data_IF_520538369142
#
_entry.id   IF_520538369142
#
_cell.length_a   1.000
_cell.length_b   1.000
_cell.length_c   1.000
_cell.angle_alpha   90.00
_cell.angle_beta   90.00
_cell.angle_gamma   90.00
#
_symmetry.space_group_name_H-M   'P 1'
#
loop_
_entity.id
_entity.type
_entity.pdbx_description
1 polymer ?
#
# COMPACT_ATOMS: atom_id res chain seq x y z
N UNK A 1 -1.81 -11.52 -7.68
CA UNK A 1 -0.85 -10.64 -6.80
C UNK A 1 0.89 -10.65 -7.54
N UNK A 2 0.89 -11.46 -8.49
CA UNK A 2 2.34 -11.21 -9.26
C UNK A 2 1.25 -10.08 -10.05
N UNK A 3 2.46 -9.29 -10.90
CA UNK A 3 2.68 -7.85 -11.81
C UNK A 3 3.54 -8.08 -12.58
N UNK A 4 3.81 -7.67 -13.76
CA UNK A 4 5.09 -7.96 -14.26
C UNK A 4 5.65 -6.52 -14.50
N UNK A 5 6.71 -5.66 -14.14
CA UNK A 5 7.27 -4.67 -14.46
C UNK A 5 8.65 -4.83 -14.85
N UNK A 6 9.26 -3.29 -15.84
CA UNK A 6 10.25 -3.93 -16.51
C UNK A 6 10.91 -5.18 -16.37
N UNK A 7 10.19 -6.13 -17.69
CA UNK A 7 10.27 -7.33 -17.36
C UNK A 7 10.85 -8.72 -16.17
N UNK A 8 10.75 -8.00 -14.96
CA UNK A 8 10.21 -8.59 -14.00
C UNK A 8 9.06 -8.53 -13.60
N UNK A 9 8.83 -10.44 -13.03
CA UNK A 9 7.97 -10.95 -12.20
C UNK A 9 8.26 -9.91 -10.65
N UNK A 10 6.89 -9.45 -10.27
CA UNK A 10 7.03 -8.84 -8.93
C UNK A 10 5.63 -9.15 -7.79
N UNK A 11 5.46 -9.91 -7.20
CA UNK A 11 5.17 -10.13 -6.03
C UNK A 11 4.73 -9.22 -5.02
N UNK A 12 3.08 -8.79 -4.97
CA UNK A 12 2.34 -7.37 -4.38
C UNK A 12 1.67 -8.33 -3.31
N UNK A 13 1.74 -9.31 -2.87
CA UNK A 13 1.24 -10.71 -2.00
C UNK A 13 1.07 -9.63 -0.55
N UNK A 14 1.84 -9.10 -0.27
CA UNK A 14 2.03 -8.01 1.08
C UNK A 14 1.47 -6.89 1.15
N UNK A 15 1.44 -6.17 0.40
CA UNK A 15 0.35 -4.54 0.29
C UNK A 15 -0.67 -5.49 -0.41
N UNK A 16 -1.54 -6.19 -0.75
CA UNK A 16 -2.91 -6.59 -1.55
C UNK A 16 -3.34 -7.34 0.02
N UNK A 17 -2.60 -7.93 1.09
CA UNK A 17 -3.38 -8.21 2.12
C UNK A 17 -3.68 -6.86 3.15
N UNK A 18 -2.55 -6.08 3.06
CA UNK A 18 -2.71 -5.02 4.12
C UNK A 18 -3.81 -4.06 3.66
N UNK A 19 -4.17 -4.01 2.05
CA UNK A 19 -5.16 -3.18 1.31
C UNK A 19 -6.53 -4.51 2.25
N UNK A 20 -6.30 -5.74 1.76
CA UNK A 20 -8.07 -6.30 1.70
C UNK A 20 -8.12 -6.16 3.49
N UNK A 21 -7.10 -6.56 4.18
CA UNK A 21 -7.34 -6.11 5.92
C UNK A 21 -7.83 -4.38 6.67
N UNK A 22 -6.93 -3.93 5.74
CA UNK A 22 -7.83 -2.39 6.40
C UNK A 22 -9.59 -2.03 5.71
N UNK A 23 -9.63 -2.81 4.46
CA UNK A 23 -11.22 -2.57 4.00
C UNK A 23 -12.07 -3.34 4.49
N UNK A 24 -11.74 -4.49 4.99
CA UNK A 24 -12.54 -5.43 5.51
C UNK A 24 -13.10 -5.27 7.36
N UNK A 25 -11.68 -4.30 7.78
CA UNK A 25 -11.94 -3.91 9.06
C UNK A 25 -13.03 -3.38 9.12
N UNK A 26 -14.42 -3.99 10.19
CA UNK A 26 -15.40 -3.38 10.93
C UNK A 26 -15.44 -2.70 12.59
N UNK A 27 -13.94 -2.51 13.12
CA UNK A 27 -14.10 -1.84 14.76
C UNK A 27 -12.43 -0.89 14.49
N UNK A 28 -11.89 -1.76 14.35
CA UNK A 28 -10.45 -0.82 14.86
C UNK A 28 -8.97 -1.69 14.05
N UNK A 29 -7.70 -0.93 13.41
CA UNK A 29 -7.16 -1.39 13.55
C UNK A 29 -5.99 -0.88 14.23
N UNK A 30 -4.93 -1.69 15.05
CA UNK A 30 -3.70 -1.23 15.82
C UNK A 30 -2.48 -1.69 14.52
N UNK A 31 -1.48 -0.30 14.29
CA UNK A 31 -0.40 -0.79 13.70
C UNK A 31 0.78 -0.44 14.38
N UNK A 32 1.75 -1.18 14.57
CA UNK A 32 2.94 -1.50 14.53
C UNK A 32 3.73 -1.20 13.69
N UNK A 33 4.84 -0.56 13.09
CA UNK A 33 5.36 -0.67 12.20
C UNK A 33 6.41 0.41 12.26
N UNK A 34 7.86 0.24 12.11
CA UNK A 34 8.96 1.11 11.87
C UNK A 34 9.30 2.13 11.27
N UNK A 35 8.05 1.91 9.76
CA UNK A 35 7.36 3.03 9.15
C UNK A 35 6.48 3.31 8.97
N UNK A 36 5.94 4.64 9.10
CA UNK A 36 4.25 4.38 8.57
C UNK A 36 4.27 5.79 7.38
N UNK A 37 4.63 5.27 6.05
CA UNK A 37 4.92 6.29 5.23
C UNK A 37 4.29 6.04 3.66
N UNK A 38 3.77 6.47 2.88
CA UNK A 38 3.08 5.97 1.88
C UNK A 38 2.29 7.01 1.28
N UNK A 39 1.37 6.32 0.12
CA UNK A 39 0.43 7.37 -0.79
C UNK A 39 0.91 8.77 -0.84
N UNK A 40 1.89 8.78 -1.88
CA UNK A 40 2.75 10.04 -2.08
C UNK A 40 1.83 10.80 -2.58
N UNK A 41 1.07 10.28 -4.15
CA UNK A 41 0.36 10.85 -5.27
C UNK A 41 -0.88 11.19 -4.62
N UNK A 42 -0.72 11.51 -2.93
CA UNK A 42 -1.96 11.95 -2.44
C UNK A 42 -1.30 12.97 -1.60
N UNK A 43 -0.43 13.01 -1.78
CA UNK A 43 0.50 14.53 -1.10
C UNK A 43 0.32 16.00 -1.33
N UNK A 44 0.33 16.94 -0.65
CA UNK A 44 -0.89 18.05 -1.06
C UNK A 44 0.64 18.96 -2.09
N UNK A 45 1.39 18.65 -2.50
CA UNK A 45 2.89 18.93 -3.09
C UNK A 45 2.43 18.29 -4.66
N UNK A 46 2.04 16.98 -4.36
CA UNK A 46 1.77 16.41 -5.81
C UNK A 46 1.03 16.78 -6.72
N UNK A 47 0.02 17.45 -6.76
CA UNK A 47 -1.03 17.86 -7.62
C UNK A 47 0.02 19.42 -8.51
N UNK A 48 1.16 19.13 -8.57
CA UNK A 48 2.02 20.29 -9.47
C UNK A 48 3.45 19.01 -9.56
N UNK A 49 3.07 17.86 -9.37
CA UNK A 49 4.52 17.11 -9.67
C UNK A 49 4.37 16.10 -11.29
#
# INVERSE_FOLDING_TARGET
>A
NLVCRKNLVIDKSIHTAYVKAIRSAQHFIYIENQYFLGSSYAWPKYKNA
#
